data_IF_474856327499
#
_entry.id   IF_474856327499
#
_cell.length_a   1.000
_cell.length_b   1.000
_cell.length_c   1.000
_cell.angle_alpha   90.00
_cell.angle_beta   90.00
_cell.angle_gamma   90.00
#
_symmetry.space_group_name_H-M   'P 1'
#
loop_
_entity.id
_entity.type
_entity.pdbx_description
1 polymer ?
2 non-polymer ?
#
# COMPACT_ATOMS: atom_id res chain seq x y z
N UNK A 11 -1.21 8.63 26.86
CA UNK A 11 -0.81 7.23 26.91
C UNK A 11 -0.45 6.72 25.52
N UNK A 12 -1.44 6.71 24.62
CA UNK A 12 -1.25 6.26 23.26
C UNK A 12 -0.65 7.33 22.36
N UNK A 13 -0.54 8.57 22.83
CA UNK A 13 -0.12 9.67 21.96
C UNK A 13 1.33 9.60 21.53
N UNK A 14 2.26 9.29 22.44
CA UNK A 14 3.67 9.25 22.07
C UNK A 14 3.99 8.16 21.05
N UNK A 15 3.60 6.89 21.29
CA UNK A 15 3.89 5.86 20.28
C UNK A 15 3.23 6.14 18.94
N UNK A 16 1.98 6.61 18.96
CA UNK A 16 1.29 6.92 17.71
C UNK A 16 1.97 8.06 16.97
N UNK A 17 2.36 9.12 17.68
CA UNK A 17 3.03 10.24 17.06
C UNK A 17 4.39 9.83 16.48
N UNK A 18 5.17 9.06 17.23
CA UNK A 18 6.47 8.64 16.72
C UNK A 18 6.34 7.71 15.52
N UNK A 19 5.44 6.73 15.57
CA UNK A 19 5.24 5.85 14.42
C UNK A 19 4.64 6.58 13.22
N UNK A 20 3.75 7.55 13.45
CA UNK A 20 3.23 8.39 12.38
C UNK A 20 4.30 9.23 11.73
N UNK A 21 5.20 9.81 12.52
CA UNK A 21 6.33 10.53 11.95
C UNK A 21 7.23 9.60 11.15
N UNK A 22 7.47 8.39 11.67
CA UNK A 22 8.27 7.42 10.93
C UNK A 22 7.63 7.09 9.58
N UNK A 23 6.36 6.71 9.60
CA UNK A 23 5.65 6.38 8.37
C UNK A 23 5.49 7.55 7.43
N UNK A 24 5.42 8.77 7.95
CA UNK A 24 5.41 9.95 7.09
C UNK A 24 6.75 10.11 6.40
N UNK A 25 7.85 10.06 7.15
CA UNK A 25 9.17 10.20 6.56
C UNK A 25 9.65 8.93 5.86
N UNK A 26 9.01 7.79 6.11
CA UNK A 26 9.32 6.57 5.37
C UNK A 26 8.53 6.44 4.08
N UNK A 27 7.55 7.31 3.85
CA UNK A 27 6.84 7.36 2.58
C UNK A 27 6.75 8.77 1.99
N UNK A 28 7.31 9.78 2.65
CA UNK A 28 7.50 11.08 2.02
C UNK A 28 8.70 10.94 1.09
N UNK A 29 8.47 10.28 -0.04
CA UNK A 29 9.52 9.94 -0.98
C UNK A 29 9.27 10.67 -2.29
N UNK A 30 9.91 11.81 -2.52
CA UNK A 30 9.75 12.50 -3.82
C UNK A 30 10.21 11.67 -5.00
N UNK A 31 11.07 10.67 -4.78
CA UNK A 31 11.52 9.82 -5.87
C UNK A 31 10.42 8.89 -6.36
N UNK A 32 9.45 8.57 -5.50
CA UNK A 32 8.41 7.61 -5.88
C UNK A 32 7.59 8.05 -7.09
N UNK A 33 7.02 9.26 -7.14
CA UNK A 33 6.28 9.65 -8.36
C UNK A 33 7.15 9.70 -9.59
N UNK A 34 8.41 10.09 -9.45
CA UNK A 34 9.35 10.17 -10.56
C UNK A 34 10.38 9.05 -10.53
N UNK A 35 9.97 7.85 -10.12
CA UNK A 35 10.88 6.71 -10.05
C UNK A 35 11.29 6.27 -11.44
N UNK A 36 10.32 5.92 -12.28
CA UNK A 36 10.64 5.40 -13.61
C UNK A 36 11.45 6.39 -14.44
N UNK A 37 11.11 7.69 -14.48
CA UNK A 37 12.02 8.63 -15.16
C UNK A 37 13.41 8.67 -14.57
N UNK A 38 13.57 8.41 -13.27
CA UNK A 38 14.88 8.55 -12.64
C UNK A 38 15.86 7.50 -13.15
N UNK A 39 15.46 6.23 -13.17
CA UNK A 39 16.35 5.16 -13.61
C UNK A 39 16.28 4.92 -15.11
N UNK A 40 15.41 5.62 -15.82
CA UNK A 40 15.36 5.54 -17.27
C UNK A 40 15.90 6.77 -17.97
N UNK A 41 16.20 7.84 -17.24
CA UNK A 41 16.76 9.04 -17.82
C UNK A 41 18.27 9.01 -17.79
N UNK A 42 18.90 10.18 -17.88
CA UNK A 42 20.38 10.25 -17.88
C UNK A 42 20.99 9.79 -16.57
N UNK A 43 20.23 9.74 -15.48
CA UNK A 43 20.79 9.39 -14.19
C UNK A 43 21.31 7.95 -14.17
N UNK A 44 20.54 7.01 -14.72
CA UNK A 44 20.94 5.62 -14.75
C UNK A 44 21.09 5.06 -16.16
N UNK A 45 20.40 5.64 -17.15
CA UNK A 45 20.51 5.23 -18.55
C UNK A 45 20.15 3.77 -18.75
N UNK A 46 19.16 3.30 -17.98
CA UNK A 46 18.63 1.96 -18.17
C UNK A 46 17.47 1.98 -19.16
N UNK A 47 17.40 0.94 -20.00
CA UNK A 47 16.34 0.86 -20.98
C UNK A 47 15.03 0.41 -20.31
N UNK A 48 13.92 0.85 -20.91
CA UNK A 48 12.60 0.60 -20.35
C UNK A 48 12.16 -0.85 -20.44
N UNK A 49 12.84 -1.67 -21.24
CA UNK A 49 12.52 -3.08 -21.38
C UNK A 49 13.28 -3.94 -20.38
N UNK A 50 14.04 -3.30 -19.48
CA UNK A 50 14.82 -4.00 -18.48
C UNK A 50 14.46 -3.44 -17.11
N UNK A 51 13.58 -2.44 -17.10
CA UNK A 51 13.14 -1.78 -15.88
C UNK A 51 11.81 -2.38 -15.43
N UNK A 52 11.04 -2.88 -16.40
CA UNK A 52 9.73 -3.45 -16.11
C UNK A 52 9.66 -4.95 -16.33
N UNK A 53 10.48 -5.54 -17.19
CA UNK A 53 10.48 -6.97 -17.42
C UNK A 53 11.56 -7.71 -16.64
N UNK A 54 12.50 -6.99 -16.02
CA UNK A 54 13.58 -7.62 -15.27
C UNK A 54 13.81 -7.00 -13.90
N UNK A 55 13.42 -5.75 -13.68
CA UNK A 55 13.66 -5.05 -12.42
C UNK A 55 12.46 -5.12 -11.49
N UNK A 56 11.27 -4.79 -11.99
CA UNK A 56 10.08 -4.83 -11.14
C UNK A 56 9.62 -6.24 -10.77
N UNK A 57 9.70 -7.26 -11.64
CA UNK A 57 9.44 -8.62 -11.17
C UNK A 57 10.37 -9.05 -10.06
N UNK A 58 11.61 -8.56 -10.05
CA UNK A 58 12.52 -8.84 -8.94
C UNK A 58 11.97 -8.25 -7.65
N UNK A 59 11.45 -7.02 -7.72
CA UNK A 59 10.83 -6.43 -6.53
C UNK A 59 9.63 -7.26 -6.07
N UNK A 60 8.80 -7.71 -7.01
CA UNK A 60 7.63 -8.50 -6.62
C UNK A 60 8.03 -9.81 -5.95
N UNK A 61 9.01 -10.51 -6.52
CA UNK A 61 9.46 -11.77 -5.95
C UNK A 61 10.10 -11.55 -4.59
N UNK A 62 10.92 -10.51 -4.45
CA UNK A 62 11.50 -10.21 -3.15
C UNK A 62 10.44 -9.82 -2.13
N UNK A 63 9.39 -9.11 -2.58
CA UNK A 63 8.27 -8.79 -1.71
C UNK A 63 7.61 -10.05 -1.19
N UNK A 64 7.40 -11.04 -2.07
CA UNK A 64 6.80 -12.30 -1.63
C UNK A 64 7.71 -13.03 -0.64
N UNK A 65 8.97 -13.24 -1.01
CA UNK A 65 9.88 -14.03 -0.18
C UNK A 65 10.37 -13.27 1.05
N UNK A 66 10.05 -11.98 1.16
CA UNK A 66 10.33 -11.24 2.37
C UNK A 66 9.11 -11.05 3.24
N UNK A 67 7.91 -11.08 2.66
CA UNK A 67 6.70 -11.19 3.48
C UNK A 67 6.62 -12.56 4.13
N UNK A 68 7.12 -13.60 3.45
CA UNK A 68 7.10 -14.95 4.02
C UNK A 68 7.70 -15.04 5.42
N UNK A 69 8.85 -14.43 5.72
CA UNK A 69 9.33 -14.41 7.11
C UNK A 69 8.94 -13.17 7.91
N UNK A 70 8.07 -12.31 7.39
CA UNK A 70 7.63 -11.16 8.17
C UNK A 70 6.50 -11.55 9.13
N UNK A 71 5.42 -12.12 8.60
CA UNK A 71 4.32 -12.50 9.48
C UNK A 71 4.68 -13.62 10.43
N UNK A 72 5.69 -14.44 10.08
CA UNK A 72 6.15 -15.47 11.00
C UNK A 72 6.92 -14.86 12.17
N UNK A 73 7.77 -13.86 11.89
CA UNK A 73 8.75 -13.40 12.87
C UNK A 73 8.47 -12.03 13.47
N UNK A 74 7.66 -11.19 12.82
CA UNK A 74 7.46 -9.83 13.33
C UNK A 74 6.78 -9.85 14.69
N UNK A 75 5.78 -10.71 14.87
CA UNK A 75 5.13 -10.83 16.17
C UNK A 75 6.09 -11.33 17.24
N UNK A 76 6.96 -12.27 16.87
CA UNK A 76 7.92 -12.81 17.83
C UNK A 76 8.91 -11.74 18.27
N UNK A 77 9.38 -10.91 17.34
CA UNK A 77 10.39 -9.89 17.65
C UNK A 77 9.76 -8.60 18.16
N UNK A 78 8.45 -8.59 18.40
CA UNK A 78 7.74 -7.44 19.00
C UNK A 78 7.71 -6.23 18.08
N UNK A 79 7.71 -6.47 16.77
CA UNK A 79 7.31 -5.52 15.74
C UNK A 79 8.26 -4.33 15.57
N UNK A 80 9.22 -4.14 16.47
CA UNK A 80 10.14 -3.03 16.30
C UNK A 80 11.30 -3.36 15.37
N UNK A 81 12.01 -4.49 15.56
CA UNK A 81 13.17 -4.76 14.69
C UNK A 81 12.82 -4.82 13.21
N UNK A 82 11.64 -5.35 12.86
CA UNK A 82 11.25 -5.37 11.46
C UNK A 82 11.04 -3.96 10.94
N UNK A 83 10.50 -3.07 11.77
CA UNK A 83 10.43 -1.66 11.42
C UNK A 83 11.84 -1.08 11.33
N UNK A 84 12.68 -1.41 12.31
CA UNK A 84 14.07 -0.97 12.26
C UNK A 84 14.79 -1.62 11.08
N UNK A 85 14.48 -2.88 10.80
CA UNK A 85 15.00 -3.51 9.58
C UNK A 85 14.45 -2.80 8.34
N UNK A 86 13.20 -2.36 8.39
CA UNK A 86 12.64 -1.56 7.30
C UNK A 86 13.38 -0.25 7.16
N UNK A 87 13.67 0.42 8.28
CA UNK A 87 14.39 1.68 8.22
C UNK A 87 15.79 1.53 7.66
N UNK A 88 16.54 0.53 8.13
CA UNK A 88 17.88 0.29 7.61
C UNK A 88 17.82 -0.10 6.14
N UNK A 89 16.89 -0.96 5.79
CA UNK A 89 16.73 -1.37 4.39
C UNK A 89 16.17 -0.25 3.52
N UNK A 90 15.49 0.73 4.11
CA UNK A 90 15.22 1.97 3.38
C UNK A 90 16.52 2.72 3.07
N UNK A 91 17.45 2.75 4.03
CA UNK A 91 18.73 3.39 3.79
C UNK A 91 19.49 2.65 2.70
N UNK A 92 19.50 1.31 2.76
CA UNK A 92 20.19 0.53 1.74
C UNK A 92 19.51 0.70 0.39
N UNK A 93 18.18 0.66 0.36
CA UNK A 93 17.44 0.75 -0.90
C UNK A 93 17.80 2.03 -1.64
N UNK A 94 17.64 3.18 -0.98
CA UNK A 94 17.90 4.45 -1.66
C UNK A 94 19.39 4.79 -1.74
N UNK A 95 20.22 4.18 -0.90
CA UNK A 95 21.66 4.35 -1.06
C UNK A 95 22.16 3.68 -2.33
N UNK A 96 21.68 2.47 -2.60
CA UNK A 96 22.03 1.81 -3.86
C UNK A 96 21.24 2.39 -5.02
N UNK A 97 20.07 2.98 -4.75
CA UNK A 97 19.33 3.69 -5.78
C UNK A 97 20.05 4.98 -6.17
N UNK A 98 20.86 5.53 -5.27
CA UNK A 98 21.55 6.78 -5.53
C UNK A 98 22.87 6.55 -6.25
N UNK A 99 23.69 5.63 -5.74
CA UNK A 99 25.07 5.47 -6.19
C UNK A 99 25.30 4.09 -6.80
N UNK A 100 24.24 3.43 -7.23
CA UNK A 100 24.38 2.13 -7.86
C UNK A 100 23.99 2.15 -9.33
N UNK A 101 24.97 2.03 -10.20
CA UNK A 101 24.73 2.05 -11.64
C UNK A 101 24.52 0.64 -12.17
N UNK A 102 23.91 0.56 -13.34
CA UNK A 102 23.64 -0.72 -13.97
C UNK A 102 22.44 -1.42 -13.37
N UNK A 103 22.05 -2.53 -14.02
CA UNK A 103 20.92 -3.33 -13.57
C UNK A 103 21.33 -4.35 -12.51
N UNK A 104 22.62 -4.66 -12.40
CA UNK A 104 23.08 -5.59 -11.38
C UNK A 104 22.79 -5.07 -9.98
N UNK A 105 23.10 -3.79 -9.73
CA UNK A 105 22.81 -3.19 -8.43
C UNK A 105 21.33 -2.87 -8.28
N UNK A 106 20.65 -2.51 -9.38
CA UNK A 106 19.25 -2.13 -9.29
C UNK A 106 18.35 -3.32 -8.92
N UNK A 107 18.75 -4.54 -9.30
CA UNK A 107 18.01 -5.70 -8.83
C UNK A 107 18.11 -5.84 -7.32
N UNK A 108 19.31 -5.57 -6.79
CA UNK A 108 19.56 -5.65 -5.32
C UNK A 108 18.72 -4.57 -4.63
N UNK A 109 18.50 -3.45 -5.30
CA UNK A 109 17.69 -2.33 -4.74
C UNK A 109 16.22 -2.75 -4.73
N UNK A 110 15.79 -3.40 -5.83
CA UNK A 110 14.40 -3.91 -5.94
C UNK A 110 14.19 -4.93 -4.81
N UNK A 111 15.23 -5.70 -4.51
CA UNK A 111 15.19 -6.68 -3.42
C UNK A 111 15.02 -5.98 -2.08
N UNK A 112 15.79 -4.91 -1.86
CA UNK A 112 15.67 -4.18 -0.59
C UNK A 112 14.37 -3.39 -0.52
N UNK A 113 13.83 -2.95 -1.66
CA UNK A 113 12.51 -2.33 -1.63
C UNK A 113 11.42 -3.37 -1.34
N UNK A 114 11.60 -4.60 -1.80
CA UNK A 114 10.74 -5.68 -1.35
C UNK A 114 10.85 -5.88 0.15
N UNK A 115 12.06 -5.75 0.69
CA UNK A 115 12.24 -5.78 2.13
C UNK A 115 11.43 -4.69 2.82
N UNK A 116 11.53 -3.45 2.32
CA UNK A 116 10.84 -2.35 2.99
C UNK A 116 9.33 -2.51 2.87
N UNK A 117 8.84 -3.01 1.73
CA UNK A 117 7.41 -3.20 1.56
C UNK A 117 6.87 -4.36 2.39
N UNK A 118 7.66 -5.43 2.55
CA UNK A 118 7.24 -6.54 3.40
C UNK A 118 7.24 -6.14 4.87
N UNK A 119 8.21 -5.30 5.26
CA UNK A 119 8.27 -4.80 6.62
C UNK A 119 7.31 -3.66 6.88
N UNK A 120 6.73 -3.08 5.83
CA UNK A 120 5.63 -2.13 5.97
C UNK A 120 4.42 -2.75 6.65
N UNK A 121 4.29 -4.08 6.58
CA UNK A 121 3.32 -4.80 7.41
C UNK A 121 3.60 -4.60 8.90
N UNK A 122 4.86 -4.70 9.31
CA UNK A 122 5.24 -4.40 10.69
C UNK A 122 4.91 -2.97 11.08
N UNK A 123 5.02 -2.03 10.14
CA UNK A 123 4.71 -0.63 10.45
C UNK A 123 3.25 -0.49 10.89
N UNK A 124 2.33 -1.16 10.19
CA UNK A 124 0.92 -1.05 10.53
C UNK A 124 0.59 -1.84 11.80
N UNK A 125 1.20 -3.02 11.97
CA UNK A 125 0.86 -3.90 13.08
C UNK A 125 1.55 -3.55 14.38
N UNK A 126 2.61 -2.75 14.34
CA UNK A 126 3.35 -2.43 15.56
C UNK A 126 2.49 -1.63 16.53
N UNK A 127 1.75 -0.64 16.02
CA UNK A 127 1.05 0.29 16.88
C UNK A 127 -0.06 -0.41 17.65
N UNK A 128 -0.68 -1.43 17.07
CA UNK A 128 -1.72 -2.17 17.78
C UNK A 128 -1.13 -3.02 18.90
N UNK A 129 0.16 -3.35 18.80
CA UNK A 129 0.83 -4.07 19.87
C UNK A 129 1.37 -3.16 20.95
N UNK A 130 1.22 -1.85 20.81
CA UNK A 130 1.74 -0.89 21.78
C UNK A 130 0.68 0.04 22.33
N UNK A 131 -0.52 0.09 21.73
CA UNK A 131 -1.61 0.90 22.24
C UNK A 131 -2.77 -0.02 22.62
N UNK A 132 -3.64 0.50 23.48
CA UNK A 132 -4.79 -0.26 23.92
C UNK A 132 -5.81 -0.41 22.79
N UNK A 133 -6.64 -1.46 22.83
CA UNK A 133 -7.64 -1.63 21.76
C UNK A 133 -8.61 -0.48 21.63
N UNK A 134 -8.85 0.27 22.71
CA UNK A 134 -9.82 1.36 22.65
C UNK A 134 -9.44 2.39 21.59
N UNK A 135 -8.14 2.64 21.42
CA UNK A 135 -7.65 3.59 20.44
C UNK A 135 -7.48 2.99 19.05
N UNK A 136 -7.70 1.68 18.90
CA UNK A 136 -7.41 1.00 17.64
C UNK A 136 -8.11 1.65 16.47
N UNK A 137 -9.27 2.26 16.70
CA UNK A 137 -9.91 3.04 15.64
C UNK A 137 -9.08 4.26 15.30
N UNK A 138 -8.93 5.19 16.25
CA UNK A 138 -8.27 6.46 15.98
C UNK A 138 -6.90 6.23 15.37
N UNK A 139 -6.06 5.51 16.12
CA UNK A 139 -4.71 5.14 15.71
C UNK A 139 -4.73 4.70 14.26
N UNK A 140 -5.60 3.72 13.95
CA UNK A 140 -5.65 3.17 12.60
C UNK A 140 -5.67 4.28 11.58
N UNK A 141 -6.72 5.11 11.63
CA UNK A 141 -6.88 6.20 10.71
C UNK A 141 -5.59 6.96 10.62
N UNK A 142 -5.16 7.51 11.75
CA UNK A 142 -3.99 8.38 11.76
C UNK A 142 -2.83 7.69 11.06
N UNK A 143 -2.53 6.45 11.46
CA UNK A 143 -1.42 5.72 10.86
C UNK A 143 -1.59 5.72 9.35
N UNK A 144 -2.66 5.09 8.86
CA UNK A 144 -2.87 5.03 7.43
C UNK A 144 -2.86 6.44 6.85
N UNK A 145 -3.58 7.35 7.49
CA UNK A 145 -3.68 8.71 6.99
C UNK A 145 -2.30 9.29 6.77
N UNK A 146 -1.45 9.24 7.80
CA UNK A 146 -0.17 9.91 7.69
C UNK A 146 0.64 9.29 6.56
N UNK A 147 0.58 7.96 6.45
CA UNK A 147 1.27 7.28 5.37
C UNK A 147 0.83 7.85 4.03
N UNK A 148 -0.48 7.89 3.80
CA UNK A 148 -0.99 8.47 2.57
C UNK A 148 -0.58 9.92 2.46
N UNK A 149 -0.73 10.68 3.55
CA UNK A 149 -0.26 12.06 3.55
C UNK A 149 1.19 12.11 3.11
N UNK A 150 2.01 11.24 3.73
CA UNK A 150 3.40 11.11 3.33
C UNK A 150 3.52 11.11 1.82
N UNK A 151 2.89 10.11 1.18
CA UNK A 151 3.03 9.95 -0.26
C UNK A 151 2.65 11.25 -0.96
N UNK A 152 1.45 11.76 -0.67
CA UNK A 152 1.00 12.94 -1.39
C UNK A 152 1.93 14.11 -1.11
N UNK A 153 2.35 14.26 0.15
CA UNK A 153 3.35 15.27 0.47
C UNK A 153 4.55 15.11 -0.45
N UNK A 154 5.20 13.96 -0.39
CA UNK A 154 6.32 13.72 -1.27
C UNK A 154 5.95 14.01 -2.70
N UNK A 155 4.81 13.46 -3.13
CA UNK A 155 4.34 13.68 -4.50
C UNK A 155 4.33 15.17 -4.81
N UNK A 156 3.56 15.94 -4.05
CA UNK A 156 3.46 17.36 -4.37
C UNK A 156 4.82 18.01 -4.23
N UNK A 157 5.57 17.64 -3.19
CA UNK A 157 6.93 18.16 -3.04
C UNK A 157 7.74 17.88 -4.29
N UNK A 158 7.74 16.61 -4.71
CA UNK A 158 8.48 16.25 -5.92
C UNK A 158 8.06 17.14 -7.08
N UNK A 159 6.75 17.33 -7.25
CA UNK A 159 6.27 18.11 -8.38
C UNK A 159 6.89 19.51 -8.35
N UNK A 160 6.85 20.17 -7.18
CA UNK A 160 7.40 21.51 -7.10
C UNK A 160 8.89 21.48 -7.43
N UNK A 161 9.61 20.48 -6.90
CA UNK A 161 11.04 20.40 -7.15
C UNK A 161 11.36 20.19 -8.62
N UNK A 162 10.41 19.67 -9.41
CA UNK A 162 10.62 19.56 -10.85
C UNK A 162 9.90 20.66 -11.62
N UNK A 163 9.03 21.43 -10.98
CA UNK A 163 8.27 22.46 -11.66
C UNK A 163 8.67 23.89 -11.25
N UNK A 164 9.44 24.04 -10.18
CA UNK A 164 9.84 25.37 -9.72
C UNK A 164 11.32 25.50 -9.40
N UNK A 165 12.03 24.40 -9.14
CA UNK A 165 13.45 24.46 -8.82
C UNK A 165 14.29 23.60 -9.74
N UNK A 166 13.70 23.06 -10.82
CA UNK A 166 14.35 22.17 -11.78
C UNK A 166 15.29 21.17 -11.12
N UNK A 167 14.86 20.61 -10.00
CA UNK A 167 15.70 19.65 -9.28
C UNK A 167 15.77 18.34 -10.05
N UNK A 168 16.98 17.82 -10.22
CA UNK A 168 17.17 16.58 -10.94
C UNK A 168 16.61 15.40 -10.14
N UNK A 169 16.33 14.31 -10.85
CA UNK A 169 15.78 13.13 -10.20
C UNK A 169 16.77 12.54 -9.19
N UNK A 170 18.07 12.72 -9.42
CA UNK A 170 19.06 12.26 -8.46
C UNK A 170 18.90 12.97 -7.13
N UNK A 171 18.69 14.28 -7.15
CA UNK A 171 18.48 15.00 -5.90
C UNK A 171 17.09 14.73 -5.32
N UNK A 172 16.12 14.37 -6.16
CA UNK A 172 14.85 13.88 -5.63
C UNK A 172 15.06 12.61 -4.81
N UNK A 173 15.87 11.69 -5.33
CA UNK A 173 16.19 10.48 -4.59
C UNK A 173 17.05 10.79 -3.36
N UNK A 174 17.88 11.83 -3.44
CA UNK A 174 18.66 12.26 -2.28
C UNK A 174 17.75 12.74 -1.16
N UNK A 175 16.74 13.55 -1.51
CA UNK A 175 15.77 14.01 -0.54
C UNK A 175 14.95 12.84 -0.01
N UNK A 176 14.65 11.87 -0.87
CA UNK A 176 13.98 10.65 -0.43
C UNK A 176 14.81 9.90 0.61
N UNK A 177 16.11 9.76 0.36
CA UNK A 177 16.99 9.09 1.30
C UNK A 177 17.08 9.86 2.62
N UNK A 178 17.15 11.19 2.54
CA UNK A 178 17.16 11.99 3.76
C UNK A 178 15.87 11.83 4.55
N UNK A 179 14.74 11.72 3.85
CA UNK A 179 13.46 11.51 4.52
C UNK A 179 13.41 10.14 5.20
N UNK A 180 13.77 9.08 4.47
CA UNK A 180 13.75 7.75 5.08
C UNK A 180 14.86 7.61 6.13
N UNK A 181 15.91 8.43 6.06
CA UNK A 181 16.90 8.44 7.13
C UNK A 181 16.32 9.04 8.40
N UNK A 182 15.55 10.12 8.27
CA UNK A 182 14.83 10.67 9.41
C UNK A 182 13.81 9.66 9.92
N UNK A 183 13.17 8.93 9.00
CA UNK A 183 12.25 7.86 9.39
C UNK A 183 12.97 6.78 10.18
N UNK A 184 14.19 6.42 9.77
CA UNK A 184 14.96 5.43 10.52
C UNK A 184 15.28 5.94 11.92
N UNK A 185 15.62 7.22 12.04
CA UNK A 185 15.89 7.79 13.36
C UNK A 185 14.64 7.75 14.24
N UNK A 186 13.48 8.07 13.67
CA UNK A 186 12.24 8.00 14.43
C UNK A 186 11.93 6.56 14.84
N UNK A 187 12.19 5.60 13.94
CA UNK A 187 11.96 4.20 14.26
C UNK A 187 12.89 3.72 15.37
N UNK A 188 14.10 4.26 15.43
CA UNK A 188 15.01 3.95 16.54
C UNK A 188 14.42 4.40 17.87
N UNK A 189 13.64 5.48 17.86
CA UNK A 189 13.02 6.01 19.07
C UNK A 189 11.64 5.44 19.32
N UNK A 190 11.18 4.50 18.51
CA UNK A 190 9.87 3.89 18.73
C UNK A 190 9.89 3.11 20.04
N UNK A 191 8.88 3.28 20.91
CA UNK A 191 8.83 2.48 22.14
C UNK A 191 8.70 0.99 21.83
N UNK A 192 9.40 0.19 22.61
CA UNK A 192 9.37 -1.26 22.40
C UNK A 192 8.08 -1.84 22.97
N UNK A 193 7.28 -2.55 22.18
CA UNK A 193 6.07 -3.16 22.71
C UNK A 193 6.39 -4.23 23.74
N UNK A 194 5.45 -4.44 24.65
CA UNK A 194 5.63 -5.45 25.69
C UNK A 194 5.55 -6.85 25.10
N UNK A 195 6.20 -7.79 25.77
CA UNK A 195 6.28 -9.16 25.27
C UNK A 195 4.91 -9.82 25.25
N UNK A 196 4.70 -10.68 24.25
CA UNK A 196 3.45 -11.42 24.08
C UNK A 196 2.24 -10.50 24.01
N UNK A 261 5.54 -29.13 14.64
CA UNK A 261 5.63 -27.73 15.03
C UNK A 261 4.98 -26.84 13.98
N UNK A 262 5.26 -27.14 12.71
CA UNK A 262 4.69 -26.36 11.61
C UNK A 262 3.17 -26.41 11.62
N UNK A 263 2.60 -27.62 11.65
CA UNK A 263 1.15 -27.77 11.63
C UNK A 263 0.53 -27.07 12.84
N UNK A 264 1.14 -27.28 14.01
CA UNK A 264 0.71 -26.55 15.20
C UNK A 264 0.68 -25.05 14.94
N UNK A 265 1.75 -24.51 14.34
CA UNK A 265 1.75 -23.10 13.97
C UNK A 265 0.55 -22.78 13.09
N UNK A 266 0.31 -23.59 12.05
CA UNK A 266 -0.88 -23.40 11.24
C UNK A 266 -2.14 -23.46 12.09
N UNK A 267 -2.21 -24.42 13.02
CA UNK A 267 -3.32 -24.47 13.95
C UNK A 267 -3.44 -23.18 14.75
N UNK A 268 -2.33 -22.62 15.21
CA UNK A 268 -2.37 -21.32 15.86
C UNK A 268 -2.94 -20.26 14.92
N UNK A 269 -2.53 -20.28 13.65
CA UNK A 269 -3.12 -19.39 12.67
C UNK A 269 -4.62 -19.63 12.57
N UNK A 270 -5.05 -20.89 12.65
CA UNK A 270 -6.47 -21.21 12.67
C UNK A 270 -7.12 -20.59 13.90
N UNK A 271 -6.43 -20.64 15.05
CA UNK A 271 -6.94 -19.95 16.22
C UNK A 271 -6.86 -18.45 16.06
N UNK A 272 -5.93 -17.96 15.25
CA UNK A 272 -5.77 -16.53 15.04
C UNK A 272 -6.69 -16.02 13.92
N UNK A 273 -7.31 -16.91 13.16
CA UNK A 273 -8.21 -16.54 12.07
C UNK A 273 -9.66 -16.95 12.31
N UNK A 274 -9.97 -17.51 13.48
CA UNK A 274 -11.34 -17.89 13.83
C UNK A 274 -12.05 -16.78 14.58
N UNK A 275 -11.67 -15.53 14.32
CA UNK A 275 -12.20 -14.39 15.05
C UNK A 275 -13.56 -13.97 14.48
N UNK A 276 -14.20 -13.06 15.19
CA UNK A 276 -15.52 -12.55 14.78
C UNK A 276 -15.34 -11.41 13.79
N UNK A 277 -15.97 -11.54 12.61
CA UNK A 277 -15.95 -10.52 11.57
C UNK A 277 -14.53 -10.15 11.16
N UNK A 278 -13.61 -11.10 11.22
CA UNK A 278 -12.23 -10.85 10.87
C UNK A 278 -11.77 -11.64 9.65
N UNK A 279 -12.21 -12.88 9.48
CA UNK A 279 -11.84 -13.65 8.30
C UNK A 279 -12.42 -13.04 7.03
N UNK A 280 -13.61 -12.44 7.12
CA UNK A 280 -14.21 -11.76 5.98
C UNK A 280 -13.54 -10.43 5.67
N UNK A 281 -13.22 -9.64 6.70
CA UNK A 281 -12.37 -8.47 6.50
C UNK A 281 -11.00 -8.88 5.97
N UNK A 282 -10.49 -10.01 6.46
CA UNK A 282 -9.23 -10.55 5.94
C UNK A 282 -9.37 -10.95 4.47
N UNK A 283 -10.50 -11.59 4.12
CA UNK A 283 -10.71 -11.97 2.74
C UNK A 283 -10.80 -10.75 1.83
N UNK A 284 -11.46 -9.68 2.30
CA UNK A 284 -11.46 -8.44 1.54
C UNK A 284 -10.04 -7.89 1.40
N UNK A 285 -9.26 -7.91 2.49
CA UNK A 285 -7.87 -7.46 2.42
C UNK A 285 -7.06 -8.36 1.50
N UNK A 286 -7.29 -9.68 1.57
CA UNK A 286 -6.57 -10.61 0.71
C UNK A 286 -6.96 -10.47 -0.76
N UNK A 287 -8.10 -9.85 -1.06
CA UNK A 287 -8.59 -9.79 -2.43
C UNK A 287 -8.70 -8.37 -2.97
N UNK A 288 -9.35 -7.47 -2.23
CA UNK A 288 -9.58 -6.13 -2.76
C UNK A 288 -8.30 -5.33 -2.88
N UNK A 289 -7.35 -5.52 -1.97
CA UNK A 289 -6.08 -4.80 -2.06
C UNK A 289 -5.21 -5.30 -3.20
N UNK A 290 -5.38 -6.55 -3.63
CA UNK A 290 -4.71 -7.00 -4.85
C UNK A 290 -5.19 -6.21 -6.07
N UNK A 291 -6.51 -6.06 -6.20
CA UNK A 291 -7.04 -5.23 -7.26
C UNK A 291 -6.63 -3.78 -7.12
N UNK A 292 -6.54 -3.30 -5.87
CA UNK A 292 -6.08 -1.94 -5.65
C UNK A 292 -4.64 -1.75 -6.12
N UNK A 293 -3.77 -2.71 -5.84
CA UNK A 293 -2.39 -2.60 -6.27
C UNK A 293 -2.28 -2.71 -7.79
N UNK A 294 -3.12 -3.55 -8.40
CA UNK A 294 -3.16 -3.59 -9.86
C UNK A 294 -3.58 -2.24 -10.44
N UNK A 295 -4.59 -1.63 -9.84
CA UNK A 295 -5.02 -0.29 -10.26
C UNK A 295 -3.90 0.71 -10.05
N UNK A 296 -3.19 0.61 -8.93
CA UNK A 296 -2.06 1.51 -8.68
C UNK A 296 -1.01 1.38 -9.76
N UNK A 297 -0.72 0.15 -10.18
CA UNK A 297 0.31 -0.07 -11.18
C UNK A 297 -0.12 0.44 -12.55
N UNK A 298 -1.38 0.21 -12.94
CA UNK A 298 -1.79 0.47 -14.32
C UNK A 298 -2.71 1.68 -14.47
N UNK A 299 -2.87 2.50 -13.43
CA UNK A 299 -3.68 3.70 -13.56
C UNK A 299 -2.99 4.73 -14.45
N UNK A 300 -1.66 4.85 -14.34
CA UNK A 300 -0.93 5.74 -15.21
C UNK A 300 -1.05 5.30 -16.66
N UNK A 301 -1.01 3.98 -16.91
CA UNK A 301 -1.16 3.47 -18.26
C UNK A 301 -2.57 3.75 -18.79
N UNK A 302 -3.58 3.59 -17.92
CA UNK A 302 -4.94 3.92 -18.33
C UNK A 302 -5.08 5.40 -18.67
N UNK A 303 -4.44 6.27 -17.88
CA UNK A 303 -4.48 7.70 -18.17
C UNK A 303 -3.79 8.01 -19.49
N UNK A 304 -2.65 7.36 -19.76
CA UNK A 304 -1.98 7.56 -21.03
C UNK A 304 -2.84 7.10 -22.20
N UNK A 305 -3.55 5.98 -22.03
CA UNK A 305 -4.46 5.53 -23.07
C UNK A 305 -5.61 6.52 -23.27
N UNK A 306 -6.18 7.03 -22.18
CA UNK A 306 -7.31 7.93 -22.29
C UNK A 306 -6.91 9.28 -22.89
N UNK A 307 -5.85 9.88 -22.38
CA UNK A 307 -5.37 11.19 -22.82
C UNK A 307 -3.89 11.11 -23.15
N UNK A 308 -3.54 10.74 -24.38
CA UNK A 308 -2.13 10.71 -24.76
C UNK A 308 -1.54 12.11 -24.90
N UNK A 309 -1.36 12.79 -23.77
CA UNK A 309 -0.85 14.15 -23.76
C UNK A 309 0.59 14.16 -23.28
N UNK A 310 1.42 14.99 -23.92
CA UNK A 310 2.83 15.07 -23.55
C UNK A 310 2.99 15.60 -22.13
N UNK A 311 2.21 16.62 -21.76
CA UNK A 311 2.32 17.20 -20.42
C UNK A 311 1.60 16.39 -19.37
N UNK A 312 0.69 15.49 -19.76
CA UNK A 312 -0.14 14.77 -18.81
C UNK A 312 0.66 14.15 -17.68
N UNK A 313 1.95 13.89 -17.89
CA UNK A 313 2.79 13.31 -16.84
C UNK A 313 2.72 14.12 -15.56
N UNK A 314 2.96 15.44 -15.66
CA UNK A 314 2.92 16.26 -14.45
C UNK A 314 1.53 16.22 -13.84
N UNK A 315 0.50 16.13 -14.68
CA UNK A 315 -0.85 15.93 -14.17
C UNK A 315 -0.97 14.57 -13.48
N UNK A 316 -0.50 13.51 -14.15
CA UNK A 316 -0.84 12.15 -13.76
C UNK A 316 -0.47 11.89 -12.30
N UNK A 317 0.83 11.92 -12.00
CA UNK A 317 1.26 11.72 -10.63
C UNK A 317 0.60 12.69 -9.67
N UNK A 318 0.44 13.94 -10.10
CA UNK A 318 -0.21 14.93 -9.24
C UNK A 318 -1.59 14.45 -8.83
N UNK A 319 -2.37 13.93 -9.78
CA UNK A 319 -3.69 13.42 -9.44
C UNK A 319 -3.58 12.31 -8.40
N UNK A 320 -2.61 11.42 -8.59
CA UNK A 320 -2.35 10.39 -7.58
C UNK A 320 -2.19 11.03 -6.22
N UNK A 321 -1.36 12.08 -6.14
CA UNK A 321 -1.22 12.86 -4.92
C UNK A 321 -2.59 13.19 -4.35
N UNK A 322 -3.41 13.92 -5.12
CA UNK A 322 -4.74 14.28 -4.65
C UNK A 322 -5.51 13.03 -4.23
N UNK A 323 -5.50 12.02 -5.10
CA UNK A 323 -6.18 10.77 -4.76
C UNK A 323 -5.62 10.22 -3.45
N UNK A 324 -4.29 10.11 -3.37
CA UNK A 324 -3.69 9.67 -2.12
C UNK A 324 -4.07 10.60 -0.98
N UNK A 325 -4.00 11.91 -1.23
CA UNK A 325 -4.44 12.86 -0.21
C UNK A 325 -5.89 12.60 0.17
N UNK A 326 -6.75 12.38 -0.83
CA UNK A 326 -8.11 12.00 -0.52
C UNK A 326 -8.16 10.76 0.35
N UNK A 327 -7.42 9.73 -0.06
CA UNK A 327 -7.32 8.56 0.77
C UNK A 327 -6.84 8.90 2.17
N UNK A 328 -5.82 9.76 2.25
CA UNK A 328 -5.35 10.26 3.54
C UNK A 328 -6.53 10.75 4.37
N UNK A 329 -7.29 11.72 3.85
CA UNK A 329 -8.39 12.26 4.63
C UNK A 329 -9.42 11.17 4.89
N UNK A 330 -9.62 10.29 3.90
CA UNK A 330 -10.53 9.17 4.10
C UNK A 330 -10.05 8.30 5.24
N UNK A 331 -8.75 7.97 5.25
CA UNK A 331 -8.19 7.29 6.40
C UNK A 331 -8.31 8.17 7.63
N UNK A 332 -7.99 9.46 7.49
CA UNK A 332 -8.16 10.38 8.61
C UNK A 332 -9.62 10.49 9.01
N UNK A 333 -10.54 10.16 8.11
CA UNK A 333 -11.94 10.08 8.51
C UNK A 333 -12.16 8.92 9.48
N UNK A 334 -11.66 7.74 9.13
CA UNK A 334 -11.95 6.54 9.91
C UNK A 334 -11.45 6.70 11.34
N UNK A 335 -10.24 7.24 11.49
CA UNK A 335 -9.73 7.48 12.83
C UNK A 335 -10.50 8.55 13.58
N UNK A 336 -10.97 9.58 12.86
CA UNK A 336 -11.51 10.75 13.53
C UNK A 336 -12.97 10.55 13.94
N UNK A 337 -13.77 9.94 13.06
CA UNK A 337 -15.20 9.82 13.34
C UNK A 337 -15.42 8.88 14.51
N UNK A 338 -16.25 9.31 15.47
CA UNK A 338 -16.57 8.50 16.63
C UNK A 338 -17.83 7.68 16.35
N UNK A 339 -17.78 6.96 15.23
CA UNK A 339 -18.86 6.09 14.80
C UNK A 339 -18.44 4.65 15.06
N UNK A 340 -19.42 3.80 15.38
CA UNK A 340 -19.14 2.41 15.74
C UNK A 340 -19.10 1.57 14.48
N UNK A 341 -17.95 0.95 14.21
CA UNK A 341 -17.83 0.04 13.08
C UNK A 341 -18.25 -1.38 13.44
N UNK A 342 -18.64 -1.62 14.71
CA UNK A 342 -19.09 -2.95 15.11
C UNK A 342 -20.34 -3.36 14.33
N UNK A 343 -21.29 -2.43 14.16
CA UNK A 343 -22.49 -2.70 13.38
C UNK A 343 -22.40 -2.15 11.97
N UNK A 344 -21.59 -1.13 11.73
CA UNK A 344 -21.43 -0.53 10.42
C UNK A 344 -20.25 -1.10 9.63
N UNK A 345 -19.50 -2.04 10.21
CA UNK A 345 -18.39 -2.61 9.48
C UNK A 345 -18.82 -3.33 8.22
N UNK A 346 -19.85 -4.16 8.32
CA UNK A 346 -20.40 -4.80 7.13
C UNK A 346 -20.99 -3.76 6.19
N UNK A 347 -21.70 -2.77 6.74
CA UNK A 347 -22.31 -1.75 5.90
C UNK A 347 -21.25 -0.93 5.17
N UNK A 348 -20.20 -0.51 5.89
CA UNK A 348 -19.13 0.23 5.25
C UNK A 348 -18.43 -0.61 4.19
N UNK A 349 -18.18 -1.88 4.50
CA UNK A 349 -17.58 -2.78 3.53
C UNK A 349 -18.41 -2.83 2.25
N UNK A 350 -19.72 -3.09 2.38
CA UNK A 350 -20.58 -3.22 1.20
C UNK A 350 -20.61 -1.92 0.41
N UNK A 351 -20.88 -0.79 1.09
CA UNK A 351 -21.08 0.47 0.39
C UNK A 351 -19.80 0.89 -0.31
N UNK A 352 -18.67 0.86 0.39
CA UNK A 352 -17.44 1.37 -0.22
C UNK A 352 -16.81 0.38 -1.18
N UNK A 353 -17.08 -0.92 -1.06
CA UNK A 353 -16.66 -1.85 -2.12
C UNK A 353 -17.48 -1.62 -3.39
N UNK A 354 -18.78 -1.38 -3.25
CA UNK A 354 -19.59 -1.03 -4.41
C UNK A 354 -19.11 0.29 -5.00
N UNK A 355 -18.70 1.23 -4.15
CA UNK A 355 -18.16 2.50 -4.63
C UNK A 355 -16.86 2.27 -5.40
N UNK A 356 -15.98 1.40 -4.90
CA UNK A 356 -14.76 1.09 -5.62
C UNK A 356 -15.06 0.48 -6.99
N UNK A 357 -16.00 -0.47 -7.03
CA UNK A 357 -16.36 -1.09 -8.30
C UNK A 357 -16.94 -0.07 -9.27
N UNK A 358 -17.84 0.79 -8.79
CA UNK A 358 -18.43 1.79 -9.65
C UNK A 358 -17.43 2.82 -10.15
N UNK A 359 -16.46 3.18 -9.30
CA UNK A 359 -15.42 4.10 -9.72
C UNK A 359 -14.51 3.46 -10.76
N UNK A 360 -14.17 2.18 -10.58
CA UNK A 360 -13.33 1.50 -11.56
C UNK A 360 -14.03 1.37 -12.90
N UNK A 361 -15.34 1.06 -12.89
CA UNK A 361 -16.09 1.06 -14.14
C UNK A 361 -16.15 2.45 -14.74
N UNK A 362 -16.39 3.47 -13.90
CA UNK A 362 -16.34 4.85 -14.35
C UNK A 362 -14.96 5.22 -14.87
N UNK A 363 -13.91 4.68 -14.24
CA UNK A 363 -12.55 4.96 -14.70
C UNK A 363 -12.30 4.40 -16.09
N UNK A 364 -13.04 3.35 -16.48
CA UNK A 364 -12.89 2.71 -17.77
C UNK A 364 -13.97 3.09 -18.77
N UNK A 365 -15.24 2.98 -18.38
CA UNK A 365 -16.33 3.16 -19.33
C UNK A 365 -16.36 4.57 -19.91
N UNK A 366 -16.17 5.57 -19.05
CA UNK A 366 -16.19 6.96 -19.49
C UNK A 366 -14.83 7.35 -20.04
N UNK A 367 -14.78 7.69 -21.32
CA UNK A 367 -13.53 8.09 -21.98
C UNK A 367 -13.30 9.59 -21.83
N UNK A 368 -13.41 10.06 -20.60
CA UNK A 368 -13.12 11.45 -20.24
C UNK A 368 -12.00 11.45 -19.22
N UNK A 369 -10.95 12.22 -19.50
CA UNK A 369 -9.77 12.18 -18.64
C UNK A 369 -10.06 12.79 -17.28
N UNK A 370 -10.85 13.86 -17.23
CA UNK A 370 -11.23 14.44 -15.94
C UNK A 370 -12.16 13.52 -15.17
N UNK A 371 -13.12 12.89 -15.87
CA UNK A 371 -13.98 11.91 -15.22
C UNK A 371 -13.17 10.72 -14.72
N UNK A 372 -12.16 10.30 -15.50
CA UNK A 372 -11.30 9.21 -15.05
C UNK A 372 -10.50 9.61 -13.82
N UNK A 373 -10.01 10.86 -13.78
CA UNK A 373 -9.29 11.32 -12.59
C UNK A 373 -10.19 11.34 -11.37
N UNK A 374 -11.43 11.81 -11.55
CA UNK A 374 -12.37 11.84 -10.43
C UNK A 374 -12.70 10.42 -9.97
N UNK A 375 -12.88 9.50 -10.91
CA UNK A 375 -13.13 8.12 -10.54
C UNK A 375 -11.96 7.49 -9.80
N UNK A 376 -10.74 7.81 -10.23
CA UNK A 376 -9.56 7.29 -9.53
C UNK A 376 -9.46 7.87 -8.12
N UNK A 377 -9.76 9.17 -7.97
CA UNK A 377 -9.76 9.77 -6.65
C UNK A 377 -10.80 9.09 -5.74
N UNK A 378 -12.00 8.86 -6.28
CA UNK A 378 -13.04 8.21 -5.49
C UNK A 378 -12.62 6.80 -5.11
N UNK A 379 -12.07 6.04 -6.07
CA UNK A 379 -11.63 4.68 -5.81
C UNK A 379 -10.55 4.65 -4.74
N UNK A 380 -9.52 5.48 -4.89
CA UNK A 380 -8.40 5.47 -3.95
C UNK A 380 -8.86 5.89 -2.56
N UNK A 381 -9.67 6.95 -2.47
CA UNK A 381 -10.12 7.41 -1.17
C UNK A 381 -11.01 6.38 -0.49
N UNK A 382 -11.97 5.82 -1.21
CA UNK A 382 -12.87 4.84 -0.63
C UNK A 382 -12.11 3.58 -0.23
N UNK A 383 -11.16 3.13 -1.04
CA UNK A 383 -10.39 1.95 -0.68
C UNK A 383 -9.48 2.22 0.52
N UNK A 384 -8.90 3.42 0.61
CA UNK A 384 -8.08 3.74 1.77
C UNK A 384 -8.93 3.73 3.04
N UNK A 385 -10.13 4.30 2.97
CA UNK A 385 -11.06 4.24 4.09
C UNK A 385 -11.40 2.79 4.43
N UNK A 386 -11.65 1.97 3.41
CA UNK A 386 -12.03 0.58 3.64
C UNK A 386 -10.88 -0.23 4.23
N UNK A 387 -9.66 -0.01 3.76
CA UNK A 387 -8.52 -0.75 4.31
C UNK A 387 -8.20 -0.28 5.71
N UNK A 388 -8.41 1.01 6.01
CA UNK A 388 -8.29 1.46 7.39
C UNK A 388 -9.30 0.76 8.29
N UNK A 389 -10.55 0.67 7.83
CA UNK A 389 -11.57 -0.05 8.60
C UNK A 389 -11.19 -1.52 8.75
N UNK A 390 -10.65 -2.12 7.68
CA UNK A 390 -10.26 -3.52 7.73
C UNK A 390 -9.16 -3.75 8.75
N UNK A 391 -8.13 -2.91 8.74
CA UNK A 391 -7.03 -3.05 9.67
C UNK A 391 -7.50 -2.84 11.10
N UNK A 392 -8.33 -1.82 11.32
CA UNK A 392 -8.84 -1.56 12.66
C UNK A 392 -9.70 -2.73 13.17
N UNK A 393 -10.63 -3.21 12.34
CA UNK A 393 -11.53 -4.27 12.75
C UNK A 393 -10.79 -5.57 12.97
N UNK A 394 -9.76 -5.86 12.17
CA UNK A 394 -8.94 -7.03 12.42
C UNK A 394 -8.18 -6.86 13.74
N UNK A 395 -7.67 -5.66 14.01
CA UNK A 395 -6.90 -5.43 15.23
C UNK A 395 -7.76 -5.64 16.47
N UNK A 396 -8.97 -5.08 16.49
CA UNK A 396 -9.81 -5.21 17.67
C UNK A 396 -10.33 -6.64 17.83
N UNK A 397 -10.75 -7.25 16.72
CA UNK A 397 -11.35 -8.57 16.78
C UNK A 397 -10.32 -9.70 16.81
N UNK A 398 -9.03 -9.38 16.70
CA UNK A 398 -8.01 -10.42 16.62
C UNK A 398 -7.98 -11.29 17.87
N UNK A 399 -8.03 -10.65 19.04
CA UNK A 399 -7.97 -11.31 20.35
C UNK A 399 -6.76 -12.23 20.47
N UNK A 400 -5.78 -12.06 19.59
CA UNK A 400 -4.49 -12.74 19.67
C UNK A 400 -3.41 -11.70 19.38
N UNK A 401 -2.24 -11.91 19.99
CA UNK A 401 -1.15 -10.94 19.86
C UNK A 401 -0.60 -10.85 18.45
N UNK A 402 -0.92 -11.81 17.58
CA UNK A 402 -0.35 -11.83 16.24
C UNK A 402 -0.97 -10.80 15.31
N UNK A 403 -0.67 -9.51 15.56
CA UNK A 403 -1.15 -8.46 14.67
C UNK A 403 -0.48 -8.54 13.31
N UNK A 404 0.83 -8.77 13.28
CA UNK A 404 1.54 -8.82 11.99
C UNK A 404 1.39 -10.15 11.28
N UNK A 405 0.95 -11.20 11.98
CA UNK A 405 0.68 -12.46 11.29
C UNK A 405 -0.52 -12.33 10.37
N UNK A 406 -1.62 -11.78 10.89
CA UNK A 406 -2.81 -11.59 10.07
C UNK A 406 -2.58 -10.50 9.03
N UNK A 407 -1.95 -9.39 9.44
CA UNK A 407 -1.60 -8.35 8.47
C UNK A 407 -0.60 -8.89 7.45
N UNK A 408 0.42 -9.60 7.92
CA UNK A 408 1.44 -10.11 7.01
C UNK A 408 0.90 -11.17 6.06
N UNK A 409 0.11 -12.11 6.59
CA UNK A 409 -0.43 -13.15 5.70
C UNK A 409 -1.49 -12.54 4.79
N UNK A 410 -2.21 -11.52 5.25
CA UNK A 410 -3.16 -10.82 4.38
C UNK A 410 -2.44 -10.16 3.22
N UNK A 411 -1.35 -9.45 3.50
CA UNK A 411 -0.59 -8.80 2.45
C UNK A 411 0.07 -9.83 1.54
N UNK A 412 0.52 -10.96 2.09
CA UNK A 412 1.14 -11.99 1.26
C UNK A 412 0.13 -12.64 0.32
N UNK A 413 -1.06 -12.98 0.83
CA UNK A 413 -2.09 -13.56 -0.02
C UNK A 413 -2.58 -12.54 -1.04
N UNK A 414 -2.69 -11.27 -0.64
CA UNK A 414 -3.09 -10.23 -1.57
C UNK A 414 -2.05 -10.05 -2.67
N UNK A 415 -0.77 -10.11 -2.32
CA UNK A 415 0.28 -10.00 -3.32
C UNK A 415 0.31 -11.24 -4.22
N UNK A 416 0.01 -12.41 -3.68
CA UNK A 416 -0.08 -13.62 -4.50
C UNK A 416 -1.19 -13.48 -5.52
N UNK A 417 -2.36 -13.02 -5.07
CA UNK A 417 -3.49 -12.85 -5.99
C UNK A 417 -3.20 -11.75 -7.00
N UNK A 418 -2.54 -10.67 -6.56
CA UNK A 418 -2.18 -9.59 -7.48
C UNK A 418 -1.20 -10.06 -8.54
N UNK A 419 -0.20 -10.87 -8.14
CA UNK A 419 0.73 -11.41 -9.11
C UNK A 419 0.05 -12.37 -10.07
N UNK A 420 -0.87 -13.20 -9.57
CA UNK A 420 -1.58 -14.15 -10.43
C UNK A 420 -2.42 -13.39 -11.46
N UNK A 421 -3.16 -12.39 -11.00
CA UNK A 421 -4.00 -11.61 -11.91
C UNK A 421 -3.19 -10.68 -12.80
N UNK A 422 -1.96 -10.35 -12.40
CA UNK A 422 -1.05 -9.66 -13.31
C UNK A 422 -0.56 -10.60 -14.41
N UNK A 423 -0.28 -11.85 -14.04
CA UNK A 423 0.14 -12.84 -15.03
C UNK A 423 -0.97 -13.08 -16.04
N UNK A 424 -2.21 -13.21 -15.57
CA UNK A 424 -3.31 -13.49 -16.48
C UNK A 424 -3.73 -12.24 -17.25
N UNK A 425 -4.05 -11.15 -16.53
CA UNK A 425 -4.75 -10.04 -17.13
C UNK A 425 -3.84 -9.28 -18.11
N UNK A 426 -2.64 -8.92 -17.68
CA UNK A 426 -1.84 -7.95 -18.44
C UNK A 426 -0.57 -8.58 -19.00
N UNK A 427 -0.02 -9.56 -18.30
CA UNK A 427 1.24 -10.15 -18.71
C UNK A 427 1.10 -10.87 -20.05
N UNK A 428 2.18 -10.85 -20.83
CA UNK A 428 2.18 -11.50 -22.14
C UNK A 428 1.92 -12.99 -22.02
N UNK A 429 2.38 -13.59 -20.92
CA UNK A 429 2.17 -15.03 -20.72
C UNK A 429 0.69 -15.37 -20.62
N UNK A 430 -0.11 -14.50 -20.03
CA UNK A 430 -1.54 -14.72 -19.88
C UNK A 430 -2.35 -14.17 -21.04
N UNK A 431 -3.49 -13.59 -20.69
CA UNK A 431 -4.40 -13.03 -21.68
C UNK A 431 -3.82 -11.83 -22.41
N UNK A 432 -3.00 -11.05 -21.70
CA UNK A 432 -2.36 -9.82 -22.25
C UNK A 432 -3.48 -8.86 -22.70
N UNK A 433 -4.35 -8.47 -21.77
CA UNK A 433 -5.47 -7.59 -22.07
C UNK A 433 -4.98 -6.16 -22.24
N UNK A 434 -5.39 -5.45 -23.30
CA UNK A 434 -5.02 -4.03 -23.42
C UNK A 434 -5.55 -3.22 -22.25
N UNK A 435 -5.00 -2.01 -22.07
CA UNK A 435 -5.37 -1.17 -20.94
C UNK A 435 -6.79 -0.65 -21.04
N UNK A 436 -7.43 -0.76 -22.20
CA UNK A 436 -8.81 -0.35 -22.39
C UNK A 436 -9.81 -1.42 -21.94
N UNK A 437 -9.33 -2.59 -21.52
CA UNK A 437 -10.19 -3.63 -20.98
C UNK A 437 -9.59 -4.09 -19.66
N UNK A 438 -8.34 -3.68 -19.41
CA UNK A 438 -7.70 -3.97 -18.14
C UNK A 438 -8.52 -3.43 -16.98
N UNK A 439 -8.92 -2.17 -17.06
CA UNK A 439 -9.73 -1.61 -15.98
C UNK A 439 -11.17 -2.08 -16.03
N UNK A 440 -11.65 -2.53 -17.18
CA UNK A 440 -12.95 -3.21 -17.23
C UNK A 440 -12.92 -4.46 -16.36
N UNK A 441 -11.89 -5.29 -16.51
CA UNK A 441 -11.81 -6.51 -15.71
C UNK A 441 -11.46 -6.18 -14.26
N UNK A 442 -10.73 -5.08 -14.01
CA UNK A 442 -10.50 -4.66 -12.63
C UNK A 442 -11.80 -4.25 -11.96
N UNK A 443 -12.65 -3.49 -12.66
CA UNK A 443 -13.95 -3.14 -12.12
C UNK A 443 -14.84 -4.36 -11.94
N UNK A 444 -14.76 -5.32 -12.86
CA UNK A 444 -15.51 -6.56 -12.70
C UNK A 444 -15.03 -7.34 -11.48
N UNK A 445 -13.72 -7.36 -11.25
CA UNK A 445 -13.17 -8.03 -10.07
C UNK A 445 -13.64 -7.36 -8.78
N UNK A 446 -13.61 -6.03 -8.75
CA UNK A 446 -14.11 -5.33 -7.56
C UNK A 446 -15.60 -5.49 -7.38
N UNK A 447 -16.35 -5.57 -8.48
CA UNK A 447 -17.79 -5.81 -8.38
C UNK A 447 -18.08 -7.22 -7.88
N UNK A 448 -17.28 -8.19 -8.30
CA UNK A 448 -17.40 -9.55 -7.78
C UNK A 448 -17.12 -9.56 -6.28
N UNK A 449 -16.08 -8.84 -5.85
CA UNK A 449 -15.78 -8.75 -4.42
C UNK A 449 -16.94 -8.12 -3.66
N UNK A 450 -17.48 -7.01 -4.18
CA UNK A 450 -18.59 -6.34 -3.51
C UNK A 450 -19.82 -7.23 -3.44
N UNK A 451 -20.14 -7.92 -4.54
CA UNK A 451 -21.29 -8.80 -4.55
C UNK A 451 -21.13 -9.99 -3.63
N UNK A 452 -19.90 -10.49 -3.50
CA UNK A 452 -19.62 -11.53 -2.51
C UNK A 452 -19.97 -11.02 -1.12
N UNK A 453 -19.62 -9.77 -0.84
CA UNK A 453 -20.00 -9.14 0.42
C UNK A 453 -21.42 -8.58 0.39
N UNK A 454 -22.04 -8.50 -0.78
CA UNK A 454 -23.49 -8.32 -0.90
C UNK A 454 -24.24 -9.59 -0.53
N UNK A 455 -23.86 -10.70 -1.15
CA UNK A 455 -24.52 -11.98 -0.89
C UNK A 455 -24.22 -12.49 0.51
N UNK A 456 -23.14 -12.02 1.14
CA UNK A 456 -22.92 -12.37 2.55
C UNK A 456 -23.94 -11.67 3.45
N UNK A 457 -24.28 -10.42 3.13
CA UNK A 457 -25.30 -9.72 3.89
C UNK A 457 -26.67 -10.36 3.71
N UNK A 458 -27.00 -10.76 2.47
CA UNK A 458 -28.24 -11.49 2.24
C UNK A 458 -28.24 -12.84 2.93
N UNK A 459 -27.09 -13.51 2.96
CA UNK A 459 -26.96 -14.75 3.70
C UNK A 459 -27.24 -14.53 5.19
N UNK A 460 -26.72 -13.43 5.75
CA UNK A 460 -27.07 -13.03 7.10
C UNK A 460 -28.55 -12.70 7.25
N UNK A 461 -29.11 -11.97 6.29
CA UNK A 461 -30.54 -11.61 6.28
C UNK A 461 -30.92 -10.84 7.53
X LIG B 1 8.70 0.89 -6.77
X LIG B 1 10.76 1.84 -6.12
X LIG B 1 11.27 0.63 -6.35
X LIG B 1 13.26 1.85 -5.80
X LIG B 1 6.74 0.04 -8.95
X LIG B 1 5.96 -0.86 -9.63
X LIG B 1 4.89 -1.41 -8.97
X LIG B 1 4.60 -1.07 -7.66
X LIG B 1 5.43 -0.18 -7.03
X LIG B 1 5.21 0.23 -5.62
X LIG B 1 7.26 1.25 -6.93
X LIG B 1 9.45 1.92 -6.34
X LIG B 1 12.71 0.49 -6.13
X LIG B 1 13.25 2.14 -4.33
X LIG B 1 9.33 -0.29 -6.96
X LIG B 1 6.45 0.31 -7.68
X LIG B 1 10.63 -0.44 -6.76
X LIG B 1 8.72 -1.46 -7.40
#
# INVERSE_FOLDING_TARGET
MDCYRTSLSSSWIYPTVILCLFGFFSMMRPSEPFLIPYLSGPDKNLTSAEITNEIFPVWTYSYLVLLLPVFVLTDYVRYKPVIILQGISFIITWLLLLFGQGVKTMQVVEFFYGMVTAAEVAYYAYIYSVVSPEHYQRVSGYCRSVTLAAYTAGSVLAQLLVSLANMSYFYLNVISLASVSVAFLFSLFLPMPKKSMFFHAKPSREIKKSSSVNPVLEETHEGEAPGCEEQKPTSEILSTSGKLNKGQLNSLKPSNVTVDVFVQWFQDLKECYSSKRLFYWSLWWAFATAGFNQVLNYVQILWDYKAPSQDSSIYNGAVEAIATFGGAVAAFAVGYVKVNWDLLGELALVVFSVVNAGSLFLMHYTANIWACYAGYLIFKSSYMLLITIAVFQIAVNLNVERYALVFGINTFIALVIQTIMTVIVVDQRGLNLPVSIQFLVYGSYFAVIAGIFLMRSMYITYSTKSQKDVQSPAPSENPDVSHPEEESNIIMSTKL
A1H5C C10 N12 C13 C15 C03 C04 C05 C06 C07 C08 C09 C11 C14 C16 C18 N02 N17 N19
#
